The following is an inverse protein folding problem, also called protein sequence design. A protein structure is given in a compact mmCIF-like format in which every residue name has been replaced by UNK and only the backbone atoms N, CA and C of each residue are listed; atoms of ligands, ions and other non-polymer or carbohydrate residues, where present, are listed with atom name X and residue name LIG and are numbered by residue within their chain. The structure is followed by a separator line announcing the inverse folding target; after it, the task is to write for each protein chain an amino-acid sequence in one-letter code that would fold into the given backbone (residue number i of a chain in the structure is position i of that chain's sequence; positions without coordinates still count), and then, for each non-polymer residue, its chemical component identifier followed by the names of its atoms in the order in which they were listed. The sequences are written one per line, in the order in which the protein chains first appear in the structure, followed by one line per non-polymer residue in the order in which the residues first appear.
data_IF_201055390224
#
_entry.id   IF_201055390224
#
_cell.length_a   1.000
_cell.length_b   1.000
_cell.length_c   1.000
_cell.angle_alpha   90.00
_cell.angle_beta   90.00
_cell.angle_gamma   90.00
#
_symmetry.space_group_name_H-M   'P 1'
#
loop_
_entity.id
_entity.type
_entity.pdbx_description
1 polymer ?
#
# COMPACT_ATOMS: atom_id res chain seq x y z
N UNK A 1 -39.84 -5.39 44.91
CA UNK A 1 -38.94 -7.08 45.30
C UNK A 1 -38.46 -7.01 43.88
N UNK A 2 -37.41 -6.08 43.01
CA UNK A 2 -36.69 -6.18 42.36
C UNK A 2 -36.08 -7.33 41.52
N UNK A 3 -36.03 -8.01 40.92
CA UNK A 3 -35.06 -9.49 40.48
C UNK A 3 -33.29 -9.03 40.18
N UNK A 4 -32.81 -9.17 41.36
CA UNK A 4 -31.98 -9.18 40.98
C UNK A 4 -30.83 -9.82 41.23
N UNK A 5 -31.18 -11.00 40.25
CA UNK A 5 -30.42 -11.99 39.41
C UNK A 5 -30.67 -12.22 38.33
N UNK A 6 -30.44 -10.92 37.46
CA UNK A 6 -30.67 -11.02 35.98
C UNK A 6 -29.48 -10.68 35.91
N UNK A 7 -28.03 -10.20 36.45
CA UNK A 7 -27.14 -9.67 36.21
C UNK A 7 -25.98 -10.54 36.20
N UNK A 8 -26.05 -11.75 36.77
CA UNK A 8 -24.74 -12.90 37.23
C UNK A 8 -24.69 -12.96 36.35
N UNK A 9 -25.82 -13.87 34.96
CA UNK A 9 -25.35 -14.42 33.74
C UNK A 9 -24.62 -13.69 32.43
N UNK A 10 -24.11 -12.71 32.95
CA UNK A 10 -23.07 -12.09 31.86
C UNK A 10 -21.75 -12.45 31.75
N UNK A 11 -21.24 -13.19 32.70
CA UNK A 11 -20.05 -13.64 32.70
C UNK A 11 -20.04 -15.04 32.11
N UNK A 12 -19.73 -15.01 31.00
CA UNK A 12 -19.40 -16.10 30.10
C UNK A 12 -17.96 -16.16 30.69
N UNK A 13 -17.69 -17.54 31.26
CA UNK A 13 -16.35 -18.14 31.76
C UNK A 13 -15.69 -18.23 30.73
N UNK A 14 -14.73 -17.26 30.32
CA UNK A 14 -13.50 -17.59 29.29
C UNK A 14 -13.64 -19.15 29.86
N UNK A 15 -14.16 -20.37 29.05
CA UNK A 15 -13.07 -21.44 29.18
C UNK A 15 -11.71 -21.86 28.60
N UNK A 16 -11.20 -21.39 29.34
CA UNK A 16 -9.15 -21.95 29.19
C UNK A 16 -9.34 -22.91 28.26
N UNK A 17 -8.94 -22.88 26.65
CA UNK A 17 -8.54 -24.48 25.93
C UNK A 17 -6.93 -23.94 25.65
N UNK A 18 -6.30 -24.65 26.38
CA UNK A 18 -4.82 -24.46 25.88
C UNK A 18 -4.48 -24.88 25.22
N UNK A 19 -4.71 -25.85 23.81
CA UNK A 19 -4.28 -25.85 22.52
C UNK A 19 -5.14 -24.68 21.67
N UNK A 20 -5.97 -23.87 22.00
CA UNK A 20 -6.75 -22.95 21.15
C UNK A 20 -6.11 -21.67 21.64
N UNK A 21 -5.92 -21.48 22.36
CA UNK A 21 -5.05 -20.03 23.56
C UNK A 21 -3.82 -20.02 23.08
N UNK A 22 -2.95 -20.91 22.75
CA UNK A 22 -1.43 -21.09 22.61
C UNK A 22 -1.58 -21.04 20.95
N UNK A 23 -2.34 -20.97 20.53
CA UNK A 23 -2.23 -21.20 18.72
C UNK A 23 -2.65 -19.46 18.55
N UNK A 24 -3.57 -18.84 19.49
CA UNK A 24 -3.63 -17.45 19.19
C UNK A 24 -2.34 -16.25 19.97
N UNK A 25 -1.98 -17.10 21.29
CA UNK A 25 -0.65 -16.70 21.32
C UNK A 25 0.67 -16.72 20.33
N UNK A 26 0.73 -17.67 20.39
CA UNK A 26 1.76 -17.68 19.00
C UNK A 26 1.71 -16.53 18.11
N UNK A 27 0.23 -16.79 17.42
CA UNK A 27 -0.10 -16.07 15.79
C UNK A 27 0.11 -14.36 16.50
N UNK A 28 -0.53 -13.93 17.31
CA UNK A 28 -0.09 -13.14 17.62
C UNK A 28 1.45 -12.31 17.82
N UNK A 29 2.22 -13.50 18.91
CA UNK A 29 3.51 -13.24 18.89
C UNK A 29 4.40 -12.62 17.54
N UNK A 30 3.90 -14.21 16.98
CA UNK A 30 4.23 -14.30 15.12
C UNK A 30 4.21 -12.51 13.72
N UNK A 31 2.63 -11.92 14.57
CA UNK A 31 2.49 -11.14 14.11
C UNK A 31 3.31 -9.68 14.62
N UNK A 32 3.26 -9.50 15.92
CA UNK A 32 4.33 -8.48 16.20
C UNK A 32 5.44 -8.76 15.94
N UNK A 33 5.93 -9.92 16.11
CA UNK A 33 7.84 -9.38 15.41
C UNK A 33 7.34 -10.05 14.37
N UNK A 34 6.86 -9.99 13.05
CA UNK A 34 6.85 -9.33 11.76
C UNK A 34 6.94 -7.83 11.44
N UNK A 35 5.86 -7.21 12.64
CA UNK A 35 6.20 -5.48 12.61
C UNK A 35 7.23 -5.23 13.03
N UNK A 36 7.76 -5.97 14.51
CA UNK A 36 9.17 -5.33 15.31
C UNK A 36 10.56 -6.06 14.28
N UNK A 37 10.16 -6.66 13.08
CA UNK A 37 11.65 -6.85 12.33
C UNK A 37 11.07 -6.14 10.92
N UNK A 38 10.35 -5.02 10.80
CA UNK A 38 10.24 -4.58 9.66
C UNK A 38 9.75 -5.28 8.60
N UNK A 39 9.48 -6.44 8.64
CA UNK A 39 8.90 -7.67 7.48
C UNK A 39 7.34 -7.26 7.23
N UNK A 40 7.05 -6.47 7.71
CA UNK A 40 5.77 -5.73 6.75
C UNK A 40 5.49 -5.80 5.28
N UNK A 41 6.42 -5.70 4.48
CA UNK A 41 6.54 -5.82 2.89
C UNK A 41 6.34 -7.48 2.71
N UNK A 42 7.06 -8.32 3.82
CA UNK A 42 6.92 -9.74 3.46
C UNK A 42 5.17 -9.99 3.51
N UNK A 43 4.69 -9.81 4.60
CA UNK A 43 3.70 -10.03 4.95
C UNK A 43 2.42 -9.03 4.10
N UNK A 44 2.52 -8.21 3.54
CA UNK A 44 1.57 -7.44 2.69
C UNK A 44 1.51 -8.01 1.41
N UNK A 45 3.13 -8.34 0.84
CA UNK A 45 2.96 -8.81 -0.56
C UNK A 45 2.82 -10.72 -0.51
N UNK A 46 2.72 -11.30 0.80
CA UNK A 46 2.58 -12.73 1.04
C UNK A 46 0.58 -12.79 1.13
N UNK A 47 0.41 -11.92 1.68
CA UNK A 47 -1.54 -11.22 2.39
C UNK A 47 -2.01 -11.69 0.30
N UNK A 48 -1.47 -10.50 -0.09
CA UNK A 48 -2.03 -10.06 -1.66
C UNK A 48 -1.57 -11.30 -2.67
N UNK A 49 -0.58 -11.87 -2.58
CA UNK A 49 -0.19 -12.92 -3.68
C UNK A 49 -1.05 -14.35 -2.75
N UNK A 50 -1.43 -14.34 -1.96
CA UNK A 50 -2.51 -15.16 -1.30
C UNK A 50 -3.73 -14.83 -1.94
N UNK A 51 -4.25 -13.71 -1.54
CA UNK A 51 -5.79 -13.36 -1.62
C UNK A 51 -5.91 -13.57 -3.48
N UNK A 52 -5.02 -13.07 -4.39
CA UNK A 52 -5.15 -13.06 -5.84
C UNK A 52 -4.89 -14.29 -6.25
N UNK A 53 -4.13 -15.36 -5.60
CA UNK A 53 -4.09 -16.96 -5.88
C UNK A 53 -4.83 -17.66 -6.06
N UNK A 54 -6.13 -16.91 -4.93
CA UNK A 54 -7.16 -17.88 -4.52
C UNK A 54 -8.46 -17.47 -5.20
N UNK A 55 -8.31 -16.12 -5.40
CA UNK A 55 -9.30 -15.14 -6.28
C UNK A 55 -9.19 -16.48 -7.57
N UNK A 56 -7.86 -16.00 -8.16
CA UNK A 56 -8.03 -16.70 -9.62
C UNK A 56 -8.73 -18.43 -9.48
N UNK A 57 -8.05 -18.93 -8.62
CA UNK A 57 -7.97 -20.76 -7.80
C UNK A 57 -9.29 -20.60 -8.67
N UNK A 58 -10.24 -19.68 -7.97
CA UNK A 58 -12.11 -19.91 -7.54
C UNK A 58 -12.50 -19.51 -9.00
N UNK A 59 -12.17 -18.73 -9.85
CA UNK A 59 -12.41 -18.04 -10.54
C UNK A 59 -12.50 -19.70 -11.77
N UNK A 60 -10.95 -20.05 -11.94
CA UNK A 60 -10.92 -21.28 -12.79
C UNK A 60 -11.66 -22.78 -11.97
N UNK A 61 -11.98 -22.78 -10.79
CA UNK A 61 -13.12 -23.98 -10.61
C UNK A 61 -14.49 -23.22 -11.07
N UNK A 62 -14.55 -22.29 -11.44
CA UNK A 62 -16.31 -22.07 -11.97
C UNK A 62 -16.32 -22.26 -13.29
N UNK A 63 -15.33 -22.83 -14.14
CA UNK A 63 -14.85 -23.51 -15.54
C UNK A 63 -14.42 -24.96 -15.20
N UNK A 64 -15.38 -25.26 -16.29
CA UNK A 64 -15.43 -27.03 -16.53
C UNK A 64 -13.71 -27.12 -16.90
N UNK A 65 -12.83 -26.41 -17.35
CA UNK A 65 -11.17 -26.84 -17.44
C UNK A 65 -10.61 -26.98 -16.37
N UNK A 66 -11.06 -27.03 -14.60
CA UNK A 66 -10.68 -27.08 -13.85
C UNK A 66 -10.33 -29.01 -13.88
N UNK A 67 -12.16 -29.71 -14.20
CA UNK A 67 -12.25 -31.09 -13.83
C UNK A 67 -10.91 -31.77 -15.15
N UNK A 68 -10.09 -31.12 -16.08
CA UNK A 68 -9.08 -31.72 -16.72
C UNK A 68 -7.61 -30.88 -16.25
N UNK A 69 -8.01 -30.51 -15.08
CA UNK A 69 -6.04 -29.65 -14.39
C UNK A 69 -6.36 -30.28 -13.41
N UNK A 70 -7.07 -30.46 -12.48
CA UNK A 70 -7.14 -31.44 -11.58
C UNK A 70 -5.90 -32.66 -11.21
N UNK A 71 -4.81 -32.65 -11.99
CA UNK A 71 -3.69 -33.43 -11.65
C UNK A 71 -2.52 -32.35 -12.52
N UNK A 72 -2.93 -31.62 -12.42
CA UNK A 72 -2.27 -29.98 -12.77
C UNK A 72 -2.22 -28.82 -11.84
N UNK A 73 -2.51 -28.83 -10.65
CA UNK A 73 -2.89 -27.80 -9.92
C UNK A 73 -1.61 -27.29 -9.10
N UNK A 74 -0.30 -27.75 -9.24
CA UNK A 74 0.91 -27.03 -9.65
C UNK A 74 1.42 -26.55 -10.57
N UNK A 75 0.92 -26.90 -11.65
CA UNK A 75 0.89 -25.76 -12.73
C UNK A 75 0.27 -24.47 -12.51
N UNK A 76 -1.01 -24.58 -12.55
CA UNK A 76 -2.27 -23.47 -11.98
C UNK A 76 -0.90 -22.55 -10.94
N UNK A 77 -1.17 -23.04 -10.23
CA UNK A 77 0.24 -22.06 -9.27
C UNK A 77 1.10 -21.75 -9.61
N UNK A 78 2.34 -22.44 -10.17
CA UNK A 78 3.46 -21.97 -11.00
C UNK A 78 3.37 -20.95 -12.27
N UNK A 79 2.07 -20.87 -13.13
CA UNK A 79 1.42 -20.45 -13.88
C UNK A 79 0.94 -18.73 -13.40
N UNK A 80 0.12 -19.05 -11.97
CA UNK A 80 -0.32 -17.53 -11.37
C UNK A 80 0.89 -17.09 -10.66
N UNK A 81 1.91 -17.88 -10.23
CA UNK A 81 3.27 -17.17 -9.67
C UNK A 81 3.74 -16.62 -10.59
N UNK A 82 4.53 -17.21 -11.77
CA UNK A 82 5.39 -16.40 -12.64
C UNK A 82 4.51 -15.69 -13.30
N UNK A 83 3.13 -15.62 -14.23
CA UNK A 83 2.23 -14.45 -14.14
C UNK A 83 2.37 -13.32 -13.27
N UNK A 84 2.41 -13.30 -12.36
CA UNK A 84 2.35 -12.46 -11.08
C UNK A 84 3.52 -11.39 -11.28
N UNK A 85 4.91 -12.27 -11.46
CA UNK A 85 6.26 -11.95 -11.52
C UNK A 85 6.58 -11.37 -12.96
N UNK A 86 5.83 -11.57 -13.58
CA UNK A 86 6.03 -10.90 -15.32
C UNK A 86 5.24 -10.06 -14.92
N UNK A 87 3.90 -9.69 -14.36
CA UNK A 87 2.77 -8.44 -14.69
C UNK A 87 4.16 -6.99 -13.83
N UNK A 88 4.90 -7.52 -12.38
CA UNK A 88 5.34 -7.17 -11.91
C UNK A 88 6.68 -6.63 -12.97
N UNK A 89 7.22 -7.34 -13.24
CA UNK A 89 8.32 -7.22 -14.66
C UNK A 89 7.95 -6.08 -15.22
N UNK A 90 6.78 -6.57 -15.88
CA UNK A 90 6.60 -5.40 -17.32
C UNK A 90 6.52 -4.21 -16.62
N UNK A 91 5.09 -4.03 -15.62
CA UNK A 91 5.50 -2.30 -14.64
C UNK A 91 6.76 -1.95 -14.60
N UNK A 92 8.05 -2.70 -13.34
CA UNK A 92 8.90 -2.49 -13.85
C UNK A 92 10.00 -1.65 -14.94
N UNK A 93 9.75 -2.74 -15.97
CA UNK A 93 9.97 -2.04 -17.51
C UNK A 93 9.43 -0.72 -18.07
N UNK A 94 8.15 -0.76 -17.58
CA UNK A 94 7.08 0.14 -18.09
C UNK A 94 7.82 1.72 -17.67
N UNK A 95 7.91 1.44 -16.39
CA UNK A 95 8.24 2.77 -15.30
C UNK A 95 9.56 2.82 -15.74
N UNK A 96 10.76 1.93 -15.92
CA UNK A 96 12.29 2.24 -16.50
C UNK A 96 11.97 3.04 -17.74
N UNK A 97 11.34 2.28 -19.16
CA UNK A 97 10.95 3.06 -19.43
C UNK A 97 10.81 4.67 -20.18
N UNK A 98 9.74 4.66 -18.80
CA UNK A 98 8.93 6.43 -18.90
C UNK A 98 10.06 7.10 -18.31
N UNK A 99 11.41 6.17 -17.52
CA UNK A 99 12.51 7.77 -17.19
C UNK A 99 13.39 7.40 -18.01
N UNK A 100 14.14 6.55 -18.85
CA UNK A 100 14.77 6.78 -20.02
C UNK A 100 14.65 7.48 -21.19
N UNK A 101 13.82 7.71 -21.41
CA UNK A 101 13.32 8.46 -22.85
C UNK A 101 13.85 10.01 -23.26
N UNK A 102 13.71 10.47 -24.09
CA UNK A 102 14.50 11.58 -24.49
C UNK A 102 13.78 12.99 -23.38
N UNK A 103 12.82 12.22 -23.11
CA UNK A 103 12.10 13.38 -22.14
C UNK A 103 12.77 13.83 -20.82
N UNK A 104 14.04 13.25 -20.06
CA UNK A 104 15.35 13.50 -19.26
C UNK A 104 15.93 14.63 -19.85
N UNK A 105 15.91 14.60 -20.47
CA UNK A 105 17.18 15.77 -21.60
C UNK A 105 16.31 17.03 -21.86
N UNK A 106 15.02 16.75 -22.65
CA UNK A 106 13.75 18.08 -22.74
C UNK A 106 13.64 18.42 -21.20
N UNK A 107 13.23 17.60 -20.03
CA UNK A 107 13.02 18.05 -18.59
C UNK A 107 13.59 18.90 -18.30
N UNK A 108 15.53 18.39 -18.07
CA UNK A 108 16.81 18.88 -17.78
C UNK A 108 16.87 20.13 -18.56
N UNK A 109 16.68 20.39 -19.27
CA UNK A 109 16.52 21.80 -20.34
C UNK A 109 15.44 22.65 -19.87
N UNK A 110 13.86 22.24 -19.39
CA UNK A 110 12.93 23.04 -18.97
C UNK A 110 13.00 23.23 -17.74
N UNK A 111 13.61 22.41 -16.88
CA UNK A 111 13.86 22.88 -15.33
C UNK A 111 14.80 24.03 -15.46
N UNK A 112 15.90 24.29 -15.69
CA UNK A 112 16.97 25.10 -16.13
C UNK A 112 16.05 26.38 -16.68
N UNK A 113 15.39 26.46 -17.66
CA UNK A 113 14.72 27.45 -17.54
C UNK A 113 13.65 27.87 -16.97
N UNK A 114 12.65 26.93 -16.10
CA UNK A 114 11.81 27.26 -15.37
C UNK A 114 13.16 27.69 -13.93
N UNK A 115 13.87 27.48 -13.17
CA UNK A 115 14.91 27.86 -12.11
C UNK A 115 15.22 29.49 -12.80
N UNK A 116 15.04 29.84 -13.99
CA UNK A 116 15.46 31.52 -14.19
C UNK A 116 14.13 32.49 -13.84
N UNK A 117 13.04 31.34 -14.64
CA UNK A 117 11.60 31.69 -14.47
C UNK A 117 11.88 32.30 -12.63
N UNK A 118 11.46 31.01 -11.75
CA UNK A 118 11.79 31.18 -10.31
C UNK A 118 12.55 32.69 -9.79
N UNK A 119 13.19 32.79 -10.18
CA UNK A 119 14.40 33.67 -9.85
C UNK A 119 13.80 35.41 -10.38
N UNK A 120 13.17 35.53 -11.21
CA UNK A 120 12.03 36.23 -11.38
C UNK A 120 10.61 36.97 -10.75
N UNK A 121 10.48 36.03 -9.94
CA UNK A 121 9.64 36.18 -8.76
C UNK A 121 9.85 36.56 -7.75
N UNK A 122 11.09 35.60 -7.22
CA UNK A 122 11.71 36.04 -6.00
C UNK A 122 12.09 37.44 -5.48
N UNK A 123 12.24 37.70 -4.08
CA UNK A 123 12.57 38.56 -3.19
C UNK A 123 14.39 38.56 -3.69
N UNK A 124 15.09 39.53 -3.86
CA UNK A 124 16.66 39.75 -4.03
C UNK A 124 17.14 38.77 -3.25
N UNK A 125 16.85 39.20 -1.51
CA UNK A 125 17.07 37.92 -0.93
C UNK A 125 16.81 36.68 -1.11
N UNK A 126 15.84 35.93 -1.24
CA UNK A 126 16.11 34.70 -1.55
C UNK A 126 15.97 33.77 -2.54
N UNK A 127 16.16 34.81 -3.81
CA UNK A 127 17.16 34.63 -5.36
C UNK A 127 18.60 34.13 -5.04
N UNK A 128 19.22 34.70 -4.15
CA UNK A 128 20.35 34.02 -3.76
C UNK A 128 20.62 32.74 -3.20
N UNK A 129 19.64 32.08 -2.93
CA UNK A 129 19.87 30.82 -2.22
C UNK A 129 19.15 29.84 -3.93
N UNK A 130 18.40 30.68 -4.53
CA UNK A 130 18.46 29.16 -5.91
C UNK A 130 19.59 29.20 -6.67
N UNK A 131 20.18 27.97 -7.15
CA UNK A 131 20.99 27.83 -8.06
C UNK A 131 21.13 28.54 -8.94
N UNK A 132 21.88 28.32 -10.11
CA UNK A 132 22.17 29.51 -11.07
C UNK A 132 22.21 28.57 -12.35
N UNK A 133 22.75 27.01 -11.92
CA UNK A 133 22.38 26.35 -13.12
C UNK A 133 22.01 25.02 -12.82
N UNK A 134 22.06 24.31 -13.77
CA UNK A 134 21.99 22.98 -13.68
C UNK A 134 23.08 21.90 -13.09
N UNK A 135 24.12 22.28 -13.30
CA UNK A 135 25.74 21.93 -13.18
C UNK A 135 25.98 22.43 -11.16
N UNK A 136 25.29 23.48 -11.39
CA UNK A 136 25.44 24.03 -9.58
C UNK A 136 24.73 23.27 -8.56
N UNK A 137 23.30 22.91 -9.40
CA UNK A 137 22.47 22.28 -8.83
C UNK A 137 23.01 20.85 -8.50
N UNK A 138 23.67 20.28 -10.12
CA UNK A 138 24.04 19.00 -9.46
C UNK A 138 25.22 19.05 -8.64
N UNK A 139 26.65 19.96 -8.83
CA UNK A 139 27.56 20.44 -7.37
C UNK A 139 27.04 20.11 -6.22
N UNK A 140 26.41 20.76 -5.84
CA UNK A 140 25.04 20.89 -4.59
C UNK A 140 24.47 19.52 -4.03
N UNK A 141 23.91 18.79 -5.08
CA UNK A 141 23.70 17.47 -4.99
C UNK A 141 24.33 16.17 -4.46
N UNK A 142 25.46 16.84 -5.94
CA UNK A 142 27.16 15.85 -5.05
C UNK A 142 27.95 15.92 -4.34
N UNK A 143 27.55 17.10 -3.48
CA UNK A 143 28.39 17.72 -2.38
C UNK A 143 27.84 17.26 -1.01
N UNK A 144 26.05 17.42 -0.78
CA UNK A 144 25.11 16.78 0.10
C UNK A 144 25.14 15.26 -0.27
N UNK A 145 25.49 14.43 -0.88
CA UNK A 145 25.59 13.17 -1.46
C UNK A 145 26.45 12.35 -0.85
N UNK A 146 28.08 13.23 -1.00
CA UNK A 146 28.94 12.98 -0.62
C UNK A 146 28.89 12.67 0.62
N UNK A 147 28.70 14.23 1.52
CA UNK A 147 28.68 14.03 2.90
C UNK A 147 27.82 13.32 3.84
N UNK A 148 26.60 12.91 2.89
CA UNK A 148 25.50 12.11 3.31
C UNK A 148 25.64 10.36 2.76
N UNK A 149 26.89 10.21 2.49
CA UNK A 149 27.26 8.86 1.77
C UNK A 149 26.58 7.42 2.29
N UNK A 150 26.77 7.83 4.01
CA UNK A 150 25.98 6.90 4.96
C UNK A 150 24.85 6.65 5.13
N UNK A 151 24.22 7.78 5.01
CA UNK A 151 23.04 7.45 5.23
C UNK A 151 22.04 7.20 4.07
N UNK A 152 22.63 7.34 2.56
CA UNK A 152 21.84 7.41 1.39
C UNK A 152 22.03 5.60 1.04
N UNK A 153 23.36 5.41 1.67
CA UNK A 153 23.66 3.59 1.79
C UNK A 153 22.71 2.95 2.57
N UNK A 154 22.49 3.09 3.41
CA UNK A 154 21.28 2.84 4.64
C UNK A 154 19.93 2.80 3.81
N UNK A 155 19.60 4.05 3.29
CA UNK A 155 18.45 3.92 2.72
C UNK A 155 18.18 3.00 1.22
N UNK A 156 19.63 3.20 0.76
CA UNK A 156 19.79 2.01 -0.55
C UNK A 156 19.71 0.71 -0.09
N UNK A 157 20.38 0.35 1.10
CA UNK A 157 20.31 -1.08 1.87
C UNK A 157 18.82 -1.42 2.56
N UNK A 158 18.24 -0.39 2.57
CA UNK A 158 16.62 -0.74 3.60
C UNK A 158 15.79 -0.89 2.18
N UNK A 159 15.93 -0.33 1.13
CA UNK A 159 15.34 -0.69 0.05
C UNK A 159 15.45 -2.23 -0.61
N UNK A 160 16.77 -2.39 -0.84
CA UNK A 160 17.06 -3.30 -1.18
C UNK A 160 16.74 -4.84 -0.26
N UNK A 161 16.70 -4.67 1.10
CA UNK A 161 16.47 -5.52 1.89
C UNK A 161 14.28 -5.90 1.90
N UNK A 162 14.07 -4.23 1.58
CA UNK A 162 12.25 -4.12 1.59
C UNK A 162 11.82 -5.01 -0.08
N UNK A 163 12.44 -5.06 -0.77
CA UNK A 163 12.59 -5.60 -2.41
C UNK A 163 12.48 -7.22 -1.84
N UNK A 164 13.62 -7.38 -1.20
CA UNK A 164 13.71 -9.34 -1.32
C UNK A 164 13.14 -9.55 -0.34
N UNK A 165 12.29 -8.50 0.72
CA UNK A 165 11.29 -9.45 2.02
C UNK A 165 9.86 -9.36 1.24
N UNK A 166 10.00 -8.15 0.01
CA UNK A 166 8.26 -8.39 -0.86
C UNK A 166 8.55 -10.01 -1.73
N UNK A 167 9.57 -10.62 -2.30
CA UNK A 167 9.92 -11.43 -3.05
C UNK A 167 9.61 -12.53 -2.30
N UNK A 168 10.22 -12.92 -1.39
CA UNK A 168 9.92 -13.75 -0.45
C UNK A 168 8.50 -13.97 0.46
N UNK A 169 8.29 -12.82 0.82
CA UNK A 169 6.60 -12.83 1.31
C UNK A 169 5.39 -13.17 0.00
N UNK A 170 6.19 -12.96 -1.43
CA UNK A 170 4.86 -13.06 -2.71
C UNK A 170 5.35 -14.64 -2.37
N UNK A 171 5.90 -15.57 -3.13
CA UNK A 171 6.64 -16.75 -3.49
C UNK A 171 5.71 -17.64 -2.31
N UNK A 172 5.78 -17.16 -0.66
CA UNK A 172 5.34 -17.53 0.51
C UNK A 172 4.10 -17.95 0.42
N UNK A 173 3.00 -16.44 0.12
CA UNK A 173 1.92 -16.28 -0.64
C UNK A 173 1.24 -16.95 -1.18
N UNK A 174 1.67 -17.47 -2.20
CA UNK A 174 1.88 -18.37 -3.78
C UNK A 174 1.61 -19.44 -3.04
N UNK A 175 2.42 -20.27 -2.33
CA UNK A 175 2.42 -21.47 -1.83
C UNK A 175 1.34 -22.02 -0.85
N UNK A 176 1.34 -21.28 0.28
CA UNK A 176 0.08 -21.11 1.16
C UNK A 176 -1.06 -21.47 0.21
N UNK A 177 -1.35 -20.32 -0.77
CA UNK A 177 -2.74 -20.50 -0.94
C UNK A 177 -3.01 -21.65 -1.87
N UNK A 178 -1.87 -22.25 -2.48
CA UNK A 178 -2.16 -23.79 -2.92
C UNK A 178 -2.35 -24.90 -2.20
N UNK A 179 -1.18 -24.59 -1.18
CA UNK A 179 -1.07 -25.84 -0.06
C UNK A 179 -2.67 -26.01 0.23
N UNK A 180 -2.86 -24.90 0.75
CA UNK A 180 -4.64 -24.71 1.06
C UNK A 180 -5.39 -25.60 0.29
N UNK A 181 -5.31 -24.98 -0.65
CA UNK A 181 -6.64 -25.45 -1.91
C UNK A 181 -6.32 -26.83 -2.59
N UNK A 182 -5.25 -27.70 -2.14
CA UNK A 182 -5.05 -29.06 -2.56
C UNK A 182 -5.00 -30.23 -1.50
N UNK A 183 -5.02 -29.57 -0.13
CA UNK A 183 -5.89 -30.74 1.04
C UNK A 183 -6.82 -30.41 1.13
N UNK A 184 -7.86 -31.46 1.15
CA UNK A 184 -9.24 -31.28 1.52
C UNK A 184 -9.20 -31.25 3.00
N UNK A 185 -9.60 -30.55 3.49
CA UNK A 185 -9.41 -30.39 5.37
C UNK A 185 -11.02 -31.04 5.70
N UNK A 186 -10.76 -32.19 5.79
CA UNK A 186 -11.59 -33.20 7.16
C UNK A 186 -11.51 -32.08 8.24
N UNK A 187 -12.04 -31.19 8.36
CA UNK A 187 -12.19 -30.67 9.73
C UNK A 187 -12.23 -31.26 11.11
N UNK A 188 -12.81 -32.62 10.89
CA UNK A 188 -13.11 -33.39 11.92
C UNK A 188 -11.48 -33.80 12.43
N UNK A 189 -10.67 -33.89 11.23
CA UNK A 189 -9.24 -34.56 11.93
C UNK A 189 -7.93 -34.19 12.19
N UNK A 190 -8.92 -32.76 12.07
CA UNK A 190 -7.56 -31.82 12.52
C UNK A 190 -7.52 -31.42 13.94
N UNK A 191 -6.04 -31.34 14.87
CA UNK A 191 -6.28 -30.82 16.44
C UNK A 191 -6.79 -29.36 16.04
N UNK A 192 -7.22 -29.06 17.30
CA UNK A 192 -7.89 -27.08 17.84
C UNK A 192 -6.92 -26.60 17.56
N UNK A 193 -5.59 -26.67 17.89
CA UNK A 193 -4.49 -25.96 17.08
C UNK A 193 -4.53 -25.31 15.63
N UNK A 194 -4.55 -26.52 15.01
CA UNK A 194 -4.22 -26.04 13.69
C UNK A 194 -5.61 -25.91 12.91
N UNK A 195 -6.75 -25.57 13.21
CA UNK A 195 -7.75 -24.87 13.41
C UNK A 195 -7.96 -23.58 13.49
N UNK A 196 -7.52 -23.36 14.70
CA UNK A 196 -7.54 -22.03 15.23
C UNK A 196 -6.62 -21.70 14.78
N UNK A 197 -5.15 -22.04 14.22
CA UNK A 197 -4.23 -21.55 13.55
C UNK A 197 -4.39 -21.59 11.98
N UNK A 198 -5.49 -22.03 11.08
CA UNK A 198 -5.67 -21.92 9.86
C UNK A 198 -6.56 -20.43 10.04
N UNK A 199 -7.64 -20.71 10.93
CA UNK A 199 -8.89 -19.66 11.13
C UNK A 199 -8.28 -18.16 11.24
N UNK A 200 -6.98 -18.14 12.00
CA UNK A 200 -6.38 -16.78 12.10
C UNK A 200 -6.10 -16.16 10.84
N UNK A 201 -5.06 -17.01 9.93
CA UNK A 201 -4.68 -16.43 8.57
C UNK A 201 -5.77 -16.60 7.56
N UNK A 202 -7.18 -16.86 7.69
CA UNK A 202 -8.25 -16.30 7.10
C UNK A 202 -8.44 -15.33 7.19
N UNK A 203 -9.13 -15.42 8.58
CA UNK A 203 -9.49 -13.98 8.98
C UNK A 203 -8.91 -12.78 8.48
N UNK A 204 -7.37 -12.56 8.59
CA UNK A 204 -6.31 -11.74 8.49
C UNK A 204 -6.09 -11.61 7.07
N UNK A 205 -6.28 -12.29 6.01
CA UNK A 205 -6.01 -12.64 4.45
C UNK A 205 -7.96 -11.93 4.45
N UNK A 206 -8.50 -12.16 4.92
CA UNK A 206 -10.02 -11.68 4.16
C UNK A 206 -10.01 -9.76 5.17
N UNK A 207 -9.30 -9.98 6.01
CA UNK A 207 -9.11 -8.31 6.69
C UNK A 207 -7.98 -7.74 5.86
N UNK A 208 -6.99 -8.12 5.05
CA UNK A 208 -6.13 -8.20 4.04
C UNK A 208 -7.43 -7.24 2.51
N UNK A 209 -8.07 -8.32 2.17
CA UNK A 209 -8.95 -8.02 1.23
C UNK A 209 -9.74 -6.77 1.02
N UNK A 210 -10.61 -6.71 2.73
CA UNK A 210 -11.13 -5.60 2.42
C UNK A 210 -10.58 -4.00 2.28
N UNK A 211 -9.41 -4.51 3.17
CA UNK A 211 -8.31 -2.91 3.35
C UNK A 211 -7.91 -2.43 1.99
N UNK A 212 -7.79 -3.35 1.00
CA UNK A 212 -6.88 -3.83 -0.03
C UNK A 212 -8.11 -2.99 -1.20
N UNK A 213 -9.56 -3.83 -1.28
CA UNK A 213 -10.77 -3.43 -2.01
C UNK A 213 -10.75 -1.81 -1.71
N UNK A 214 -10.94 -1.72 -0.45
CA UNK A 214 -10.90 -0.12 -0.27
C UNK A 214 -10.24 0.82 -0.74
N UNK A 215 -8.59 0.51 -0.57
CA UNK A 215 -7.12 1.14 -0.91
C UNK A 215 -7.58 1.31 -2.75
N UNK A 216 -8.01 0.10 -3.25
CA UNK A 216 -8.04 0.11 -5.02
C UNK A 216 -9.66 1.47 -5.17
N UNK A 217 -10.47 1.27 -4.30
CA UNK A 217 -11.57 2.48 -4.86
C UNK A 217 -11.21 4.09 -4.66
N UNK A 218 -10.10 4.25 -3.30
CA UNK A 218 -9.52 5.37 -3.10
C UNK A 218 -8.39 5.55 -3.89
N UNK A 219 -7.88 4.87 -4.36
CA UNK A 219 -6.77 5.33 -5.78
C UNK A 219 -7.51 5.58 -6.98
N UNK A 220 -8.64 4.91 -6.67
CA UNK A 220 -9.45 5.37 -8.64
C UNK A 220 -9.99 6.77 -8.21
N UNK A 221 -11.07 6.81 -7.05
CA UNK A 221 -11.03 8.58 -7.03
C UNK A 221 -10.11 9.21 -7.13
N UNK A 222 -8.86 8.99 -6.53
CA UNK A 222 -7.72 10.20 -6.36
C UNK A 222 -7.17 10.10 -7.69
N UNK A 223 -7.26 9.32 -8.77
CA UNK A 223 -6.76 9.30 -10.54
C UNK A 223 -7.89 10.10 -10.58
N UNK A 224 -9.14 9.90 -10.82
CA UNK A 224 -10.37 10.80 -11.27
C UNK A 224 -10.24 12.31 -11.13
N UNK A 225 -10.01 12.43 -9.40
CA UNK A 225 -10.06 14.35 -9.08
C UNK A 225 -8.77 14.25 -10.12
N UNK A 226 -7.62 13.85 -9.90
CA UNK A 226 -6.04 14.43 -10.29
C UNK A 226 -6.38 14.46 -12.16
N UNK A 227 -7.44 13.55 -12.93
CA UNK A 227 -7.78 13.54 -14.02
C UNK A 227 -8.84 14.51 -14.37
N UNK A 228 -9.52 15.00 -13.76
CA UNK A 228 -10.18 16.27 -14.40
C UNK A 228 -9.56 17.66 -13.52
N UNK A 229 -8.69 17.68 -13.16
CA UNK A 229 -7.57 18.76 -12.48
C UNK A 229 -6.69 19.03 -13.86
N UNK A 230 -6.19 17.72 -13.96
CA UNK A 230 -5.27 17.69 -15.18
C UNK A 230 -5.35 18.02 -16.23
N UNK A 231 -7.13 17.58 -17.25
CA UNK A 231 -7.67 17.51 -18.32
C UNK A 231 -8.37 18.72 -18.38
N UNK A 232 -9.10 19.21 -17.57
CA UNK A 232 -10.00 20.23 -17.34
C UNK A 232 -9.22 21.71 -16.68
N UNK A 233 -9.25 21.77 -15.57
CA UNK A 233 -8.62 22.59 -14.88
C UNK A 233 -7.12 23.70 -15.32
N UNK A 234 -6.65 22.67 -15.52
CA UNK A 234 -4.94 22.94 -15.88
C UNK A 234 -5.23 23.89 -17.13
N UNK A 235 -5.78 23.27 -18.54
CA UNK A 235 -5.87 23.44 -19.61
C UNK A 235 -6.79 24.82 -19.57
N UNK A 236 -7.91 25.09 -18.47
CA UNK A 236 -8.57 26.09 -18.60
C UNK A 236 -8.08 27.13 -18.17
N UNK A 237 -7.07 26.96 -17.15
CA UNK A 237 -5.85 28.09 -16.70
C UNK A 237 -4.86 28.67 -17.84
N UNK A 238 -4.87 28.06 -19.09
CA UNK A 238 -3.81 27.98 -20.21
C UNK A 238 -2.57 26.93 -20.03
N UNK A 239 -2.83 26.48 -19.08
CA UNK A 239 -1.68 25.34 -19.02
C UNK A 239 -1.47 24.21 -19.48
N UNK A 240 -1.29 23.43 -20.53
CA UNK A 240 -1.08 21.96 -21.12
C UNK A 240 0.08 21.34 -20.55
N UNK A 241 -0.04 20.67 -19.39
CA UNK A 241 1.11 19.51 -18.80
C UNK A 241 0.98 18.38 -20.39
N UNK A 242 2.30 18.20 -20.36
CA UNK A 242 2.80 17.10 -21.09
C UNK A 242 2.40 15.43 -20.18
N UNK A 243 2.37 14.52 -20.76
CA UNK A 243 2.00 13.08 -20.19
C UNK A 243 0.98 12.58 -19.30
N UNK A 244 -0.19 14.04 -19.53
CA UNK A 244 -1.22 13.78 -18.41
C UNK A 244 -1.81 12.51 -18.53
N UNK A 245 -1.74 11.63 -19.50
CA UNK A 245 -2.28 10.48 -19.43
C UNK A 245 -1.58 9.55 -18.67
N UNK A 246 -0.17 9.09 -18.58
CA UNK A 246 0.64 8.56 -17.79
C UNK A 246 0.58 9.07 -16.42
N UNK A 247 0.62 10.33 -16.68
CA UNK A 247 -0.03 11.16 -14.83
C UNK A 247 -0.96 10.54 -14.09
N UNK A 248 -1.91 10.50 -14.58
CA UNK A 248 -3.41 10.19 -14.08
C UNK A 248 -2.89 8.10 -13.67
N UNK A 249 -2.81 7.58 -14.98
CA UNK A 249 -2.25 6.35 -14.79
C UNK A 249 -1.34 5.98 -13.40
N UNK A 250 -0.60 6.45 -13.36
CA UNK A 250 0.45 6.30 -12.37
C UNK A 250 -0.13 6.80 -10.83
N UNK A 251 -0.79 8.05 -10.74
CA UNK A 251 -1.50 8.12 -9.52
C UNK A 251 -1.91 6.88 -8.91
N UNK A 252 -3.44 6.69 -10.19
CA UNK A 252 -3.99 5.19 -9.98
C UNK A 252 -2.98 4.18 -9.30
N UNK A 253 -1.99 3.59 -10.44
CA UNK A 253 -0.99 2.43 -9.92
C UNK A 253 -0.25 2.54 -8.10
N UNK A 254 0.53 3.83 -8.46
CA UNK A 254 1.33 4.50 -6.74
C UNK A 254 -0.07 4.66 -6.01
N UNK A 255 -0.99 5.41 -5.99
CA UNK A 255 -1.97 5.29 -5.15
C UNK A 255 -2.95 3.81 -4.45
N UNK A 256 -2.31 2.83 -4.98
CA UNK A 256 -2.52 1.51 -4.91
C UNK A 256 -1.69 1.07 -3.32
N UNK A 257 -0.58 1.75 -3.49
CA UNK A 257 -0.06 1.96 -2.00
C UNK A 257 0.10 3.14 -1.21
N UNK A 258 -0.47 2.93 0.01
CA UNK A 258 -1.24 3.64 0.77
C UNK A 258 0.41 4.46 1.24
N UNK A 259 0.02 5.87 1.37
CA UNK A 259 1.29 6.81 1.76
C UNK A 259 2.10 7.03 0.56
N UNK A 260 2.87 6.15 0.41
CA UNK A 260 4.28 6.24 0.14
C UNK A 260 3.95 6.67 -1.99
N UNK A 261 2.87 6.31 -2.01
CA UNK A 261 2.02 5.89 -3.53
C UNK A 261 1.72 7.42 -3.67
N UNK A 262 1.29 8.47 -3.12
CA UNK A 262 1.06 9.67 -3.24
C UNK A 262 1.88 10.58 -2.98
N UNK A 263 3.12 10.89 -2.23
CA UNK A 263 4.33 11.26 -2.41
C UNK A 263 5.30 11.27 -3.81
N UNK A 264 5.36 9.68 -4.38
CA UNK A 264 6.09 9.45 -5.50
C UNK A 264 4.93 10.28 -6.91
N UNK A 265 3.89 10.10 -6.54
CA UNK A 265 2.44 10.55 -7.72
C UNK A 265 2.28 12.06 -7.43
N UNK A 266 2.81 13.14 -6.33
CA UNK A 266 2.62 14.14 -6.17
C UNK A 266 3.99 14.59 -6.80
N UNK A 267 4.96 14.49 -6.34
CA UNK A 267 6.57 14.76 -6.75
C UNK A 267 6.51 14.94 -8.55
N UNK A 268 6.24 13.75 -9.09
CA UNK A 268 6.04 13.55 -10.63
C UNK A 268 5.43 14.35 -11.27
N UNK A 269 3.70 14.84 -10.64
CA UNK A 269 2.86 15.80 -10.72
C UNK A 269 3.45 17.60 -10.93
N UNK A 270 3.95 17.46 -9.73
CA UNK A 270 4.54 19.27 -8.96
C UNK A 270 5.78 19.27 -10.00
N UNK A 271 6.64 18.32 -10.30
CA UNK A 271 8.04 18.16 -11.45
C UNK A 271 7.60 18.52 -12.77
N UNK A 272 6.70 17.78 -13.56
CA UNK A 272 6.12 17.95 -14.79
C UNK A 272 5.41 19.58 -14.69
N UNK A 273 4.41 19.87 -13.84
CA UNK A 273 4.06 20.98 -13.62
C UNK A 273 5.12 22.64 -13.47
N UNK A 274 5.98 22.18 -12.85
CA UNK A 274 7.39 23.08 -12.79
C UNK A 274 8.14 23.30 -14.21
N UNK A 275 8.05 21.95 -15.66
CA UNK A 275 8.21 22.07 -16.41
C UNK A 275 8.00 22.91 -17.53
N UNK A 276 6.60 23.30 -17.29
CA UNK A 276 5.63 24.07 -18.01
C UNK A 276 5.75 25.43 -17.04
N UNK A 277 5.42 26.29 -16.12
CA UNK A 277 5.48 27.14 -15.52
C UNK A 277 5.78 27.22 -14.23
N UNK A 278 6.38 28.13 -13.07
CA UNK A 278 6.43 28.05 -12.41
C UNK A 278 4.79 28.08 -11.31
N UNK A 279 4.31 29.05 -12.05
CA UNK A 279 2.99 29.18 -11.40
C UNK A 279 2.10 28.13 -11.00
N UNK A 280 1.99 27.25 -12.45
CA UNK A 280 1.57 26.13 -12.40
C UNK A 280 1.66 24.66 -11.88
N UNK A 281 3.29 24.72 -11.93
CA UNK A 281 3.37 24.18 -10.06
C UNK A 281 2.87 24.46 -8.61
N UNK A 282 3.03 25.56 -8.51
CA UNK A 282 2.44 25.88 -7.03
C UNK A 282 0.87 25.95 -7.11
N UNK A 283 0.00 26.02 -8.07
CA UNK A 283 -1.04 25.89 -8.05
C UNK A 283 -1.49 24.26 -8.28
N UNK A 284 -0.37 23.51 -8.79
CA UNK A 284 -0.56 21.98 -8.58
C UNK A 284 -0.36 21.52 -6.97
N UNK A 285 0.70 22.12 -6.24
CA UNK A 285 1.21 22.00 -5.16
C UNK A 285 0.04 21.74 -4.15
N UNK A 286 -0.51 23.12 -4.18
CA UNK A 286 -1.89 23.70 -3.26
C UNK A 286 -2.69 22.66 -3.42
N UNK A 287 -3.41 22.40 -4.99
CA UNK A 287 -4.44 21.30 -5.46
C UNK A 287 -3.88 20.03 -4.55
N UNK A 288 -2.81 19.70 -4.96
CA UNK A 288 -2.60 18.19 -4.42
C UNK A 288 -2.41 18.04 -3.00
N UNK A 289 -2.16 18.98 -1.93
CA UNK A 289 -2.71 19.62 -0.56
C UNK A 289 -3.57 19.47 -0.32
N UNK A 290 -4.54 20.10 -0.84
CA UNK A 290 -6.43 20.10 -0.69
C UNK A 290 -6.57 18.65 -1.02
N UNK A 291 -6.35 18.03 -2.11
CA UNK A 291 -6.28 16.51 -2.51
C UNK A 291 -6.52 15.30 -1.55
N UNK A 292 -4.64 16.04 -0.49
CA UNK A 292 -4.81 14.56 0.22
C UNK A 292 -4.86 15.12 1.99
N UNK A 293 -5.13 16.22 2.04
CA UNK A 293 -6.40 16.60 3.28
C UNK A 293 -7.70 15.36 2.81
N UNK A 294 -8.19 15.74 2.04
CA UNK A 294 -9.78 15.12 1.44
C UNK A 294 -9.42 13.55 1.23
N UNK A 295 -8.37 12.77 0.97
CA UNK A 295 -8.00 11.43 1.01
C UNK A 295 -7.85 10.91 2.54
N UNK A 296 -6.92 11.89 3.41
CA UNK A 296 -7.67 11.15 4.76
C UNK A 296 -8.62 10.87 4.77
N UNK A 297 -9.57 11.77 4.46
CA UNK A 297 -11.23 11.51 5.30
C UNK A 297 -11.57 10.36 4.54
N UNK A 298 -11.81 10.52 3.52
CA UNK A 298 -12.33 9.34 2.64
C UNK A 298 -11.87 8.01 3.13
N UNK A 299 -10.57 8.08 2.96
CA UNK A 299 -9.75 7.11 3.47
C UNK A 299 -10.77 6.06 4.81
N UNK A 300 -10.33 7.29 5.55
CA UNK A 300 -11.01 6.94 6.67
C UNK A 300 -12.60 6.26 7.31
N UNK A 301 -13.26 7.15 5.96
CA UNK A 301 -14.80 6.80 5.89
C UNK A 301 -14.87 5.40 5.21
N UNK A 302 -14.00 4.90 3.58
CA UNK A 302 -14.40 4.19 2.80
C UNK A 302 -13.82 2.61 3.57
N UNK A 303 -12.75 2.81 3.91
CA UNK A 303 -11.71 2.09 4.63
C UNK A 303 -12.82 1.30 6.52
N UNK A 304 -13.37 2.27 6.87
CA UNK A 304 -14.08 2.27 8.37
C UNK A 304 -15.02 1.62 8.00
N UNK A 305 -16.14 1.78 6.62
CA UNK A 305 -17.34 1.03 6.46
C UNK A 305 -16.86 -0.21 5.84
N UNK A 306 -15.82 -0.76 5.71
CA UNK A 306 -15.42 -1.72 5.11
C UNK A 306 -15.18 -2.75 6.30
N UNK A 307 -14.41 -2.53 7.43
CA UNK A 307 -14.24 -3.04 8.40
C UNK A 307 -14.64 -3.07 9.31
N UNK A 308 -16.65 -2.22 9.65
CA UNK A 308 -17.46 -1.69 10.56
C UNK A 308 -16.22 -1.22 11.61
N UNK A 309 -15.49 0.20 11.45
CA UNK A 309 -15.14 0.88 12.36
C UNK A 309 -15.58 1.95 11.93
N UNK A 310 -15.30 2.93 13.22
CA UNK A 310 -15.59 4.40 13.36
C UNK A 310 -14.03 4.96 12.60
N UNK A 311 -14.24 5.81 12.03
CA UNK A 311 -13.04 6.70 11.41
C UNK A 311 -11.78 6.99 12.70
N UNK A 312 -12.32 7.59 13.55
CA UNK A 312 -11.68 7.92 14.69
C UNK A 312 -10.57 6.71 15.36
N UNK A 313 -11.71 5.61 14.89
CA UNK A 313 -10.87 4.11 15.73
C UNK A 313 -9.67 4.19 14.96
N UNK A 314 -9.54 4.12 13.39
CA UNK A 314 -8.96 3.81 12.26
C UNK A 314 -7.42 4.73 12.31
N UNK A 315 -7.99 6.01 12.57
CA UNK A 315 -6.95 7.30 12.91
C UNK A 315 -6.46 7.03 13.54
N UNK A 316 -6.40 6.70 15.24
CA UNK A 316 -5.60 6.10 16.35
C UNK A 316 -4.90 5.37 15.94
N UNK A 317 -5.45 3.82 15.62
CA UNK A 317 -4.49 3.05 15.17
C UNK A 317 -3.14 3.17 13.99
N UNK A 318 -3.75 4.38 12.78
CA UNK A 318 -2.65 4.60 11.91
C UNK A 318 -1.72 5.27 12.83
N UNK A 319 -2.07 5.98 13.96
CA UNK A 319 -0.85 7.19 14.46
C UNK A 319 -0.35 6.04 15.16
N UNK A 320 -0.98 5.56 16.35
CA UNK A 320 0.18 4.46 16.78
C UNK A 320 0.92 3.35 16.43
N UNK A 321 0.43 2.93 14.82
CA UNK A 321 1.49 1.78 14.26
C UNK A 321 2.50 2.77 13.57
N UNK A 322 1.89 4.28 13.23
CA UNK A 322 3.25 4.98 12.27
C UNK A 322 4.12 5.10 14.10
N UNK A 323 3.96 5.45 15.03
CA UNK A 323 4.84 6.05 15.74
C UNK A 323 5.24 5.14 16.59
N UNK A 324 5.18 3.00 16.56
CA UNK A 324 5.42 2.27 16.71
C UNK A 324 6.24 1.42 15.50
N UNK A 325 6.34 1.34 14.58
CA UNK A 325 6.54 0.76 13.09
C UNK A 325 7.00 1.38 12.09
N UNK A 326 6.77 2.69 12.58
CA UNK A 326 7.23 3.68 11.35
C UNK A 326 5.80 3.82 9.92
N UNK A 327 6.45 4.76 9.07
CA UNK A 327 5.32 4.52 7.75
C UNK A 327 5.03 2.81 7.31
N UNK A 328 5.84 1.65 7.38
CA UNK A 328 5.61 0.27 7.02
C UNK A 328 4.12 0.23 8.23
N UNK A 329 4.43 0.60 10.05
CA UNK A 329 3.71 0.04 10.68
C UNK A 329 2.17 0.85 10.03
N UNK A 330 1.99 2.54 9.35
CA UNK A 330 0.95 2.85 9.23
C UNK A 330 0.43 2.18 8.14
N UNK A 331 0.69 1.85 6.82
CA UNK A 331 0.37 0.42 6.40
C UNK A 331 -0.28 -0.83 6.44
N UNK A 332 0.48 -1.15 6.96
CA UNK A 332 -0.43 -2.40 8.08
C UNK A 332 -1.46 -2.18 9.01
N UNK A 333 -1.23 -1.28 9.61
CA UNK A 333 -2.38 -0.79 10.42
C UNK A 333 -4.03 -0.77 10.82
N UNK A 334 -4.21 -0.72 8.95
CA UNK A 334 -6.02 -1.15 8.41
C UNK A 334 -5.68 -2.42 8.56
N UNK A 335 -4.91 -3.09 8.35
CA UNK A 335 -5.39 -4.40 7.81
C UNK A 335 -4.99 -5.23 9.36
N UNK A 336 -4.56 -4.89 10.21
CA UNK A 336 -4.19 -5.31 11.91
C UNK A 336 -5.16 -5.22 11.92
N UNK A 337 -5.62 -3.61 12.17
CA UNK A 337 -6.83 -3.52 13.19
C UNK A 337 -8.64 -4.26 12.81
N UNK A 338 -8.38 -4.70 11.75
CA UNK A 338 -9.48 -5.11 11.14
C UNK A 338 -9.51 -6.29 11.17
N UNK A 339 -8.43 -6.90 11.53
CA UNK A 339 -8.15 -8.37 12.09
C UNK A 339 -8.75 -8.88 13.47
N UNK A 340 -8.21 -7.57 14.46
CA UNK A 340 -8.11 -7.14 15.75
C UNK A 340 -9.83 -7.15 16.24
N UNK A 341 -10.36 -6.13 15.60
CA UNK A 341 -11.45 -6.15 15.41
C UNK A 341 -12.11 -7.12 15.68
N UNK A 342 -12.31 -8.05 14.22
CA UNK A 342 -12.70 -9.50 13.54
C UNK A 342 -13.07 -9.99 14.75
N UNK A 343 -11.89 -10.36 15.59
CA UNK A 343 -11.55 -11.64 16.59
C UNK A 343 -12.04 -10.82 17.80
N UNK A 344 -12.14 -9.84 17.99
CA UNK A 344 -12.77 -9.26 19.32
C UNK A 344 -14.13 -9.39 19.43
N UNK A 345 -15.18 -9.38 17.65
CA UNK A 345 -16.34 -9.17 17.72
C UNK A 345 -16.63 -11.14 17.69
N UNK A 346 -15.92 -11.77 16.79
CA UNK A 346 -15.58 -13.76 17.60
C UNK A 346 -15.76 -13.86 18.80
N UNK A 347 -15.24 -13.34 20.16
CA UNK A 347 -15.11 -13.53 21.09
C UNK A 347 -16.02 -12.87 22.41
N UNK A 348 -17.05 -12.21 21.06
CA UNK A 348 -17.96 -11.21 21.77
C UNK A 348 -17.62 -10.16 23.26
N UNK A 349 -16.46 -9.87 22.86
CA UNK A 349 -15.68 -8.41 23.43
C UNK A 349 -16.18 -7.02 22.87
N UNK A 350 -16.78 -7.49 21.64
CA UNK A 350 -17.68 -6.32 21.14
C UNK A 350 -19.06 -6.94 20.20
N UNK A 351 -19.94 -5.80 20.30
CA UNK A 351 -20.98 -5.73 19.65
C UNK A 351 -21.16 -5.70 18.66
#
# INVERSE_FOLDING_TARGET
MVDHDADHEFMTTYKFNLPRDAATAIFVVCLLLALMLHAVPALLAGLLAFVLTRGLLSILRTRDLYKKLRSHEFIASFVVGLGSIAVLAIITVLVVRLLEGESLRAFSLKVAETITQIKQFLPPTLAEYVPQSLFEMRELASDTLKEHVNAVAGIGSGILRSLLLTVIGWITGVLAAVSITVTPTDETRHSVFYRTWHRHWSMLATAFKNVAWAQTKIAAINATLTGVYLLAVMPALGWNLPYVKTLILATFLFGLLPVVGNIVSNTLICTIALSVAFPAAVISAVFLLVIHKLEYFLSARIQGHRIGAKVWELLIALFAFEIMFGPAGMVAAPVIYAFVKAELKRIRWLN
#
